data_IF_304832905686
#
_entry.id   IF_304832905686
#
_cell.length_a   1.000
_cell.length_b   1.000
_cell.length_c   1.000
_cell.angle_alpha   90.00
_cell.angle_beta   90.00
_cell.angle_gamma   90.00
#
_symmetry.space_group_name_H-M   'P 1'
#
loop_
_entity.id
_entity.type
_entity.pdbx_description
1 polymer ?
#
# COMPACT_ATOMS: atom_id res chain seq x y z
N UNK A 1 -5.31 -9.24 57.18
CA UNK A 1 -5.72 -11.32 56.75
C UNK A 1 -7.43 -10.58 56.10
N UNK A 2 -7.34 -10.38 54.77
CA UNK A 2 -8.22 -10.61 53.97
C UNK A 2 -8.05 -10.50 52.64
N UNK A 3 -7.76 -12.18 52.04
CA UNK A 3 -7.80 -12.72 50.69
C UNK A 3 -8.74 -12.52 49.67
N UNK A 4 -8.58 -11.71 48.97
CA UNK A 4 -9.69 -11.51 47.69
C UNK A 4 -9.12 -12.16 46.57
N UNK A 5 -9.64 -13.29 46.44
CA UNK A 5 -9.34 -14.16 45.12
C UNK A 5 -10.76 -13.37 44.05
N UNK A 6 -9.94 -13.59 42.72
CA UNK A 6 -10.29 -13.23 42.23
C UNK A 6 -10.72 -14.76 41.03
N UNK A 7 -11.92 -15.16 40.82
CA UNK A 7 -12.17 -16.57 40.08
C UNK A 7 -12.29 -15.11 38.46
N UNK A 8 -11.57 -15.47 38.17
CA UNK A 8 -11.54 -15.24 36.03
C UNK A 8 -11.70 -16.40 35.15
N UNK A 9 -12.79 -16.80 34.79
CA UNK A 9 -13.82 -18.01 34.47
C UNK A 9 -13.55 -17.59 32.89
N UNK A 10 -12.79 -17.67 32.18
CA UNK A 10 -12.60 -17.82 30.68
C UNK A 10 -13.50 -18.51 30.15
N UNK A 11 -14.58 -18.29 29.84
CA UNK A 11 -15.53 -19.18 28.85
C UNK A 11 -14.99 -18.18 27.05
N UNK A 12 -14.52 -19.66 26.75
CA UNK A 12 -13.43 -19.78 25.52
C UNK A 12 -15.01 -20.09 24.63
N UNK A 13 -15.65 -19.05 23.92
CA UNK A 13 -16.39 -19.32 22.69
C UNK A 13 -15.96 -19.76 21.58
N UNK A 14 -16.39 -20.87 21.05
CA UNK A 14 -15.79 -21.43 20.00
C UNK A 14 -15.77 -20.61 18.55
N UNK A 15 -14.53 -19.56 18.27
CA UNK A 15 -14.98 -18.75 16.89
C UNK A 15 -14.62 -19.64 16.19
N UNK A 16 -16.01 -20.12 15.01
CA UNK A 16 -15.77 -20.62 13.41
C UNK A 16 -15.32 -19.85 12.71
N UNK A 17 -14.07 -21.08 12.21
CA UNK A 17 -13.08 -20.31 11.42
C UNK A 17 -13.83 -19.58 10.16
N UNK A 18 -14.11 -18.60 9.87
CA UNK A 18 -14.52 -18.47 8.64
C UNK A 18 -13.75 -18.83 7.09
N UNK A 19 -14.06 -19.43 6.74
CA UNK A 19 -13.19 -19.67 5.58
C UNK A 19 -13.36 -18.73 4.57
N UNK A 20 -12.13 -18.41 4.02
CA UNK A 20 -11.93 -17.47 3.55
C UNK A 20 -11.88 -17.74 2.17
N UNK A 21 -12.82 -16.40 0.91
CA UNK A 21 -13.48 -17.03 0.22
C UNK A 21 -12.25 -17.48 -1.23
N UNK A 22 -12.39 -18.45 -1.45
CA UNK A 22 -11.18 -18.51 -2.17
C UNK A 22 -11.68 -17.47 -4.04
N UNK A 23 -10.29 -16.51 -3.99
CA UNK A 23 -10.33 -15.72 -5.05
C UNK A 23 -10.41 -16.65 -6.48
N UNK A 24 -11.18 -16.31 -7.57
CA UNK A 24 -11.37 -16.79 -8.76
C UNK A 24 -10.29 -16.00 -9.56
N UNK A 25 -8.81 -16.74 -9.80
CA UNK A 25 -8.01 -15.58 -10.69
C UNK A 25 -8.51 -16.59 -12.28
N UNK A 26 -8.33 -15.65 -12.66
CA UNK A 26 -8.20 -16.08 -14.10
C UNK A 26 -6.53 -15.35 -15.04
N UNK A 27 -6.27 -16.93 -15.35
CA UNK A 27 -4.52 -16.34 -15.79
C UNK A 27 -4.79 -15.95 -17.44
N UNK A 28 -4.24 -15.16 -17.92
CA UNK A 28 -4.21 -14.29 -19.52
C UNK A 28 -2.50 -14.20 -19.40
N UNK A 29 -2.43 -14.38 -20.99
CA UNK A 29 -0.96 -13.92 -21.19
C UNK A 29 -0.87 -13.22 -22.03
N UNK A 30 -0.50 -11.90 -21.18
CA UNK A 30 0.29 -10.18 -21.75
C UNK A 30 1.41 -10.35 -22.25
N UNK A 31 1.12 -10.11 -23.97
CA UNK A 31 2.64 -9.52 -24.53
C UNK A 31 3.83 -8.53 -23.90
N UNK A 32 4.75 -8.68 -23.70
CA UNK A 32 5.90 -7.51 -23.41
C UNK A 32 6.07 -6.62 -24.83
N UNK A 33 5.49 -6.92 -25.78
CA UNK A 33 6.24 -6.14 -26.70
C UNK A 33 5.34 -4.98 -27.57
N UNK A 34 3.68 -6.05 -26.89
CA UNK A 34 2.74 -4.74 -27.76
C UNK A 34 1.76 -4.78 -26.50
N UNK A 35 1.87 -5.58 -25.64
CA UNK A 35 0.18 -4.85 -24.66
C UNK A 35 -0.94 -5.69 -24.68
N UNK A 36 -0.90 -6.55 -25.82
CA UNK A 36 -2.23 -7.21 -25.98
C UNK A 36 -2.34 -8.77 -24.90
N UNK A 37 -3.77 -8.97 -24.20
CA UNK A 37 -3.93 -9.95 -23.27
C UNK A 37 -4.47 -11.14 -24.44
N UNK A 38 -3.74 -12.40 -24.17
CA UNK A 38 -4.34 -13.71 -24.36
C UNK A 38 -4.91 -14.99 -23.64
N UNK A 39 -5.91 -15.87 -23.87
CA UNK A 39 -6.41 -16.33 -23.16
C UNK A 39 -5.50 -17.89 -23.02
N UNK A 40 -4.80 -18.19 -23.67
CA UNK A 40 -3.60 -19.35 -23.80
C UNK A 40 -2.52 -18.61 -24.34
N UNK A 41 -1.13 -19.27 -23.77
CA UNK A 41 0.36 -19.07 -24.32
C UNK A 41 0.23 -19.50 -25.14
N UNK A 42 0.75 -19.22 -26.57
CA UNK A 42 1.73 -19.24 -27.67
C UNK A 42 2.56 -18.81 -27.73
N UNK A 43 3.40 -19.59 -28.21
CA UNK A 43 5.09 -19.16 -28.11
C UNK A 43 5.68 -18.02 -28.80
N UNK A 44 4.29 -17.51 -29.96
CA UNK A 44 4.04 -16.52 -30.74
C UNK A 44 3.07 -15.59 -30.72
N UNK A 45 3.39 -14.04 -30.37
CA UNK A 45 2.03 -13.78 -30.20
C UNK A 45 1.18 -13.06 -31.34
N UNK A 46 -0.40 -13.40 -31.37
CA UNK A 46 -0.74 -13.30 -32.53
C UNK A 46 -0.96 -11.95 -32.68
N UNK A 47 -0.97 -10.89 -32.39
CA UNK A 47 -1.08 -9.79 -32.33
C UNK A 47 0.18 -8.88 -33.02
N UNK A 48 1.43 -8.96 -32.54
CA UNK A 48 2.58 -8.51 -33.13
C UNK A 48 3.48 -9.44 -33.36
N UNK A 49 3.07 -10.85 -33.42
CA UNK A 49 3.87 -11.81 -34.62
C UNK A 49 5.46 -11.99 -33.74
N UNK A 50 5.43 -11.62 -32.85
CA UNK A 50 6.67 -11.65 -32.13
C UNK A 50 6.79 -12.52 -31.40
N UNK A 51 7.82 -13.57 -30.83
CA UNK A 51 8.46 -14.87 -29.87
C UNK A 51 8.62 -14.18 -28.97
N UNK A 52 8.36 -15.25 -28.14
CA UNK A 52 8.41 -15.26 -26.57
C UNK A 52 8.42 -14.10 -26.18
N UNK A 53 7.39 -13.29 -26.09
CA UNK A 53 6.80 -12.28 -25.68
C UNK A 53 5.96 -12.31 -24.72
N UNK A 54 5.16 -13.77 -24.75
CA UNK A 54 4.03 -13.91 -23.73
C UNK A 54 4.52 -13.89 -22.17
N UNK A 55 4.16 -13.93 -21.47
CA UNK A 55 4.22 -14.06 -19.97
C UNK A 55 2.90 -14.07 -19.01
N UNK A 56 2.74 -15.11 -18.34
CA UNK A 56 1.64 -15.36 -17.43
C UNK A 56 1.23 -13.96 -16.58
N UNK A 57 -0.06 -13.87 -16.68
CA UNK A 57 -0.16 -12.92 -15.70
C UNK A 57 -1.65 -13.14 -15.35
N UNK A 58 -1.74 -13.32 -13.76
CA UNK A 58 -3.07 -13.87 -13.06
C UNK A 58 -4.07 -12.44 -13.08
N UNK A 59 -4.99 -12.20 -13.24
CA UNK A 59 -6.06 -11.48 -13.17
C UNK A 59 -6.50 -11.97 -12.38
N UNK A 60 -6.91 -10.93 -11.35
CA UNK A 60 -8.06 -11.78 -10.06
C UNK A 60 -9.75 -11.37 -10.95
N UNK A 61 -10.56 -11.98 -10.61
CA UNK A 61 -11.93 -11.54 -11.64
C UNK A 61 -12.76 -10.47 -10.39
N UNK A 62 -12.51 -10.84 -9.27
CA UNK A 62 -13.15 -10.20 -8.06
C UNK A 62 -12.57 -8.61 -7.36
N UNK A 63 -12.06 -7.74 -8.45
CA UNK A 63 -12.08 -6.24 -8.22
C UNK A 63 -14.20 -6.32 -7.77
N UNK A 64 -14.48 -6.46 -6.95
CA UNK A 64 -15.90 -5.82 -6.27
C UNK A 64 -15.26 -4.29 -6.53
N UNK A 65 -16.05 -3.76 -7.06
CA UNK A 65 -16.21 -2.49 -7.74
C UNK A 65 -16.62 -1.89 -6.23
N UNK A 66 -15.76 -1.62 -5.34
CA UNK A 66 -16.36 -0.66 -4.26
C UNK A 66 -17.53 0.23 -4.74
N UNK A 67 -18.82 -0.14 -4.78
CA UNK A 67 -19.66 0.59 -5.18
C UNK A 67 -19.87 1.99 -4.48
N UNK A 68 -18.33 2.72 -4.78
CA UNK A 68 -18.73 4.00 -4.90
C UNK A 68 -19.56 4.99 -5.52
N UNK A 69 -20.49 5.37 -4.79
CA UNK A 69 -21.27 5.97 -5.17
C UNK A 69 -20.98 7.06 -6.60
N UNK A 70 -21.16 7.15 -7.87
CA UNK A 70 -20.30 7.99 -8.56
C UNK A 70 -20.81 9.59 -8.14
N UNK A 71 -19.97 10.52 -7.69
CA UNK A 71 -20.01 11.98 -7.09
C UNK A 71 -20.78 12.66 -8.54
N UNK A 72 -21.26 13.35 -8.56
CA UNK A 72 -22.07 14.06 -9.81
C UNK A 72 -20.96 15.11 -9.75
N UNK A 73 -20.52 15.66 -10.99
CA UNK A 73 -19.53 17.00 -11.19
C UNK A 73 -20.01 17.81 -10.49
N UNK A 74 -19.30 18.80 -9.68
CA UNK A 74 -20.05 20.07 -8.94
C UNK A 74 -18.79 21.01 -9.75
N UNK A 75 -19.52 21.83 -9.48
CA UNK A 75 -18.99 23.16 -10.24
C UNK A 75 -17.38 24.02 -9.41
N UNK A 76 -16.33 24.67 -9.94
CA UNK A 76 -15.48 24.87 -9.32
C UNK A 76 -15.60 25.63 -7.83
N UNK A 77 -17.03 26.73 -8.13
CA UNK A 77 -17.24 27.40 -7.06
C UNK A 77 -17.97 27.11 -6.23
N UNK A 78 -18.60 26.10 -6.14
CA UNK A 78 -19.06 25.22 -4.85
C UNK A 78 -17.88 24.02 -4.76
N UNK A 79 -16.93 23.85 -5.22
CA UNK A 79 -15.89 22.88 -4.62
C UNK A 79 -15.00 23.68 -3.37
N UNK A 80 -15.05 25.04 -3.49
CA UNK A 80 -15.14 26.02 -2.26
C UNK A 80 -15.06 26.35 -1.25
N UNK A 81 -16.47 26.07 -1.27
CA UNK A 81 -17.23 26.08 -0.04
C UNK A 81 -17.24 24.73 0.88
N UNK A 82 -16.42 23.96 0.22
CA UNK A 82 -16.15 22.24 0.63
C UNK A 82 -14.95 22.81 1.51
N UNK A 83 -15.51 21.98 2.94
CA UNK A 83 -14.04 22.21 4.20
C UNK A 83 -12.86 21.89 3.47
N UNK A 84 -11.89 22.79 3.33
CA UNK A 84 -10.73 22.45 2.79
C UNK A 84 -10.00 21.05 3.95
N UNK A 85 -9.14 20.14 3.17
CA UNK A 85 -8.63 19.27 3.62
C UNK A 85 -7.37 19.62 4.43
N UNK A 86 -6.81 19.69 5.70
CA UNK A 86 -6.15 19.93 6.42
C UNK A 86 -5.02 19.01 6.19
N UNK A 87 -3.60 19.83 5.74
CA UNK A 87 -2.38 19.15 5.20
C UNK A 87 -1.58 18.74 6.59
N UNK A 88 -0.87 17.66 6.69
CA UNK A 88 0.25 17.45 7.92
C UNK A 88 1.25 17.58 7.58
N UNK A 89 1.82 18.20 8.28
CA UNK A 89 3.31 18.84 8.36
C UNK A 89 4.23 17.48 8.72
N UNK A 90 5.07 16.93 7.20
CA UNK A 90 5.89 15.84 7.67
C UNK A 90 7.46 16.16 8.57
N UNK A 91 7.06 17.77 9.17
CA UNK A 91 8.74 17.99 10.16
C UNK A 91 9.67 17.90 9.48
N UNK A 92 9.65 18.08 8.36
CA UNK A 92 11.30 17.94 7.42
C UNK A 92 10.83 19.33 6.22
N UNK A 93 11.54 20.46 6.59
CA UNK A 93 11.22 21.38 5.99
C UNK A 93 11.49 21.55 4.47
N UNK A 94 12.18 21.02 4.00
CA UNK A 94 11.86 20.70 2.50
C UNK A 94 10.87 20.04 1.91
N UNK A 95 10.53 18.85 2.06
CA UNK A 95 9.64 18.16 1.69
C UNK A 95 8.09 18.99 1.97
N UNK A 96 7.87 19.36 3.39
CA UNK A 96 6.61 20.70 3.38
C UNK A 96 6.10 22.02 2.52
N UNK A 97 8.27 22.21 2.43
CA UNK A 97 8.17 23.25 1.29
C UNK A 97 7.61 22.87 -0.27
N UNK A 98 7.98 22.00 -0.43
CA UNK A 98 7.88 21.25 -1.72
C UNK A 98 6.61 20.63 -2.25
N UNK A 99 5.97 20.28 -1.13
CA UNK A 99 4.59 19.86 -0.83
C UNK A 99 3.64 21.00 -0.74
N UNK A 100 3.53 22.41 -0.47
CA UNK A 100 2.86 23.43 -0.64
C UNK A 100 2.44 23.68 0.91
N UNK A 101 3.56 23.01 1.98
CA UNK A 101 2.71 23.00 3.40
C UNK A 101 2.14 22.30 4.03
N UNK A 102 3.24 20.81 3.04
CA UNK A 102 3.11 19.23 3.94
C UNK A 102 2.17 18.18 3.49
N UNK A 103 1.65 16.94 3.57
CA UNK A 103 1.20 16.08 2.66
C UNK A 103 -0.86 16.18 2.60
N UNK A 104 -1.09 16.14 1.75
CA UNK A 104 -2.55 16.56 1.51
C UNK A 104 -3.26 14.92 1.47
N UNK A 105 -4.06 15.07 2.32
CA UNK A 105 -4.81 13.50 2.55
C UNK A 105 -5.25 13.35 0.93
N UNK A 106 -5.07 11.87 0.59
CA UNK A 106 -5.24 11.63 -0.39
C UNK A 106 -4.66 12.06 -1.37
N UNK A 107 -3.37 12.30 -1.55
CA UNK A 107 -2.48 13.21 -2.48
C UNK A 107 -1.93 11.55 -3.16
N UNK A 108 -1.23 11.76 -3.78
CA UNK A 108 -0.31 10.18 -4.40
C UNK A 108 1.01 11.38 -4.93
N UNK A 109 1.80 10.75 -4.06
CA UNK A 109 3.31 11.34 -4.47
C UNK A 109 4.15 10.58 -4.96
N UNK A 110 5.52 10.75 -5.85
CA UNK A 110 6.21 10.25 -6.35
C UNK A 110 7.30 10.82 -5.83
N UNK A 111 8.64 9.98 -5.44
CA UNK A 111 10.22 10.31 -5.08
C UNK A 111 10.94 9.60 -5.98
N UNK A 112 10.77 10.21 -6.89
CA UNK A 112 11.99 9.87 -8.27
C UNK A 112 13.32 10.40 -7.79
N UNK A 113 14.21 9.57 -8.15
CA UNK A 113 16.02 9.82 -8.21
C UNK A 113 16.74 8.47 -8.81
N UNK A 114 17.98 8.82 -8.84
CA UNK A 114 19.06 7.12 -9.28
C UNK A 114 19.10 7.02 -7.74
N UNK A 115 19.37 5.32 -8.21
CA UNK A 115 19.81 4.22 -6.87
C UNK A 115 20.91 5.17 -6.29
N UNK A 116 20.67 4.29 -4.87
CA UNK A 116 21.74 4.80 -4.38
C UNK A 116 21.54 6.66 -3.50
N UNK A 117 20.58 7.35 -4.01
CA UNK A 117 20.62 8.56 -3.45
C UNK A 117 20.09 8.78 -2.23
N UNK A 118 19.79 7.86 -1.48
CA UNK A 118 18.94 8.07 -0.15
C UNK A 118 17.05 8.23 -0.19
N UNK A 119 16.37 7.51 -1.56
CA UNK A 119 15.16 7.49 -1.19
C UNK A 119 14.69 7.27 -0.52
N UNK A 120 14.59 5.83 0.22
CA UNK A 120 14.08 4.51 0.86
C UNK A 120 14.77 5.08 2.28
N UNK A 121 15.67 5.96 2.35
CA UNK A 121 16.62 6.36 4.19
C UNK A 121 15.47 7.61 4.48
N UNK A 122 14.99 8.36 3.08
CA UNK A 122 14.13 9.55 3.34
C UNK A 122 12.77 9.15 3.83
N UNK A 123 12.35 8.12 3.37
CA UNK A 123 10.75 7.61 3.08
C UNK A 123 10.77 7.13 4.53
N UNK A 124 11.59 6.70 5.26
CA UNK A 124 11.75 5.73 7.04
C UNK A 124 11.57 7.06 7.54
N UNK A 125 12.68 7.86 7.42
CA UNK A 125 12.87 9.63 8.22
C UNK A 125 11.72 9.80 7.74
N UNK A 126 11.03 9.99 6.59
CA UNK A 126 9.40 10.46 6.67
C UNK A 126 8.26 9.99 7.90
N UNK A 127 8.28 8.56 7.85
CA UNK A 127 7.28 8.20 8.65
C UNK A 127 7.66 8.09 10.11
N UNK A 128 8.98 8.46 10.56
CA UNK A 128 9.16 8.44 11.80
C UNK A 128 8.76 9.64 12.55
N UNK A 129 8.95 10.72 11.62
CA UNK A 129 8.14 12.52 11.98
C UNK A 129 6.95 12.61 12.25
N UNK A 130 6.25 11.61 11.41
CA UNK A 130 4.38 12.30 11.05
C UNK A 130 4.17 11.37 12.47
N UNK A 131 4.46 10.73 13.21
CA UNK A 131 3.76 10.10 14.28
C UNK A 131 2.53 9.97 14.37
N UNK A 132 2.46 9.11 13.13
CA UNK A 132 1.31 8.71 12.61
C UNK A 132 1.37 6.84 12.18
N UNK A 133 0.32 6.29 12.57
CA UNK A 133 0.13 5.07 11.76
C UNK A 133 0.19 5.04 10.45
N UNK A 134 1.77 4.04 9.82
CA UNK A 134 1.84 4.37 8.87
C UNK A 134 2.47 2.91 8.14
N UNK A 135 2.49 2.75 6.85
CA UNK A 135 2.80 1.20 6.18
C UNK A 135 3.75 1.40 5.26
N UNK A 136 4.82 0.78 5.20
CA UNK A 136 5.94 0.89 4.61
C UNK A 136 6.06 -1.05 4.27
N UNK A 137 5.91 -0.65 2.67
CA UNK A 137 5.92 -1.36 1.61
C UNK A 137 7.12 -1.93 1.34
N UNK A 138 7.89 -2.82 1.18
CA UNK A 138 9.35 -3.00 0.56
C UNK A 138 9.17 -4.30 -0.75
N UNK A 139 9.14 -4.02 -1.57
CA UNK A 139 9.35 -4.88 -2.94
C UNK A 139 10.62 -5.82 -2.74
N UNK A 140 11.73 -4.80 -2.64
CA UNK A 140 13.03 -5.60 -3.18
C UNK A 140 13.53 -6.20 -1.34
N UNK A 141 13.35 -5.69 -0.64
CA UNK A 141 14.28 -5.47 0.83
C UNK A 141 13.21 -6.71 1.67
N UNK A 142 13.63 -7.43 2.36
CA UNK A 142 13.13 -7.62 3.57
C UNK A 142 12.86 -7.15 4.60
N UNK A 143 12.00 -7.87 5.38
CA UNK A 143 11.12 -6.91 6.77
C UNK A 143 12.51 -6.64 7.44
N UNK A 144 13.58 -7.41 8.13
CA UNK A 144 14.53 -7.51 9.02
C UNK A 144 15.45 -6.65 8.16
N UNK A 145 16.05 -6.23 6.74
CA UNK A 145 16.60 -5.62 6.41
C UNK A 145 16.31 -3.67 6.54
N UNK A 146 14.71 -3.79 6.41
CA UNK A 146 13.85 -2.43 6.61
C UNK A 146 14.07 -2.27 8.34
N UNK A 147 13.94 -3.46 9.01
CA UNK A 147 13.98 -2.96 10.38
C UNK A 147 15.23 -2.19 10.81
N UNK A 148 16.59 -2.89 10.40
CA UNK A 148 18.27 -2.68 10.77
C UNK A 148 18.27 -1.11 10.00
N UNK A 149 17.59 -0.88 9.06
CA UNK A 149 18.10 0.23 8.58
C UNK A 149 16.56 1.56 9.70
N UNK A 150 16.49 1.17 9.91
CA UNK A 150 14.97 1.34 10.88
C UNK A 150 15.61 1.79 12.23
N UNK A 151 16.01 0.80 12.45
CA UNK A 151 16.98 1.14 13.82
C UNK A 151 18.52 1.83 13.92
N UNK A 152 18.84 2.18 12.99
CA UNK A 152 20.56 3.08 12.66
C UNK A 152 19.85 4.48 12.38
N UNK A 153 18.36 4.28 12.07
CA UNK A 153 17.99 6.17 12.30
C UNK A 153 17.10 6.13 13.10
N UNK A 154 16.87 5.68 14.19
CA UNK A 154 15.99 5.82 15.39
C UNK A 154 14.98 6.18 15.60
N UNK A 155 14.36 5.35 14.04
CA UNK A 155 13.07 5.24 14.02
C UNK A 155 11.97 5.12 15.39
N UNK A 156 11.21 5.94 15.47
CA UNK A 156 10.38 5.12 17.01
C UNK A 156 9.20 4.53 16.36
N UNK A 157 9.42 2.40 16.38
CA UNK A 157 8.81 1.95 15.29
C UNK A 157 7.36 1.59 15.98
N UNK A 158 6.80 2.24 16.88
CA UNK A 158 4.87 2.10 17.41
C UNK A 158 4.39 2.01 16.01
N UNK A 159 4.76 2.86 15.96
CA UNK A 159 3.44 3.29 14.73
C UNK A 159 3.79 3.04 13.29
N UNK A 160 4.73 2.61 13.00
CA UNK A 160 5.26 2.21 11.82
C UNK A 160 5.32 0.87 11.49
N UNK A 161 4.75 0.35 10.51
CA UNK A 161 4.58 -1.14 10.22
C UNK A 161 5.30 -1.67 8.76
N UNK A 162 5.55 -2.56 8.97
CA UNK A 162 6.15 -3.11 7.39
C UNK A 162 5.82 -4.37 6.96
N UNK A 163 5.71 -4.71 5.18
CA UNK A 163 5.46 -5.52 4.76
C UNK A 163 6.35 -5.67 3.77
N UNK A 164 6.73 -6.92 3.22
CA UNK A 164 7.17 -7.47 2.00
C UNK A 164 6.21 -8.08 1.12
N UNK A 165 5.07 -7.18 1.28
CA UNK A 165 4.14 -7.58 0.16
C UNK A 165 4.78 -7.23 -1.31
N UNK A 166 4.26 -8.06 -2.84
CA UNK A 166 4.49 -7.30 -3.99
C UNK A 166 3.03 -7.39 -4.86
N UNK A 167 2.04 -8.41 -3.78
CA UNK A 167 1.07 -8.13 -4.68
C UNK A 167 -0.06 -7.14 -3.98
N UNK A 168 -0.59 -6.05 -4.98
CA UNK A 168 -1.72 -5.52 -4.95
C UNK A 168 -2.64 -5.30 -4.31
N UNK A 169 -3.21 -6.07 -4.32
CA UNK A 169 -4.72 -6.56 -3.44
C UNK A 169 -4.21 -6.93 -1.96
N UNK A 170 -2.99 -7.74 -1.47
CA UNK A 170 -2.57 -7.82 -0.13
C UNK A 170 -2.23 -6.43 0.44
N UNK A 171 -1.40 -5.87 -0.23
CA UNK A 171 -1.62 -5.01 0.28
C UNK A 171 -2.36 -3.90 0.42
N UNK A 172 -3.28 -3.94 -0.22
CA UNK A 172 -4.77 -3.32 -0.18
C UNK A 172 -5.47 -3.70 1.03
N UNK A 173 -5.63 -4.93 1.36
CA UNK A 173 -6.14 -5.40 2.27
C UNK A 173 -5.52 -5.22 3.62
N UNK A 174 -3.72 -5.46 3.82
CA UNK A 174 -3.57 -5.15 4.53
C UNK A 174 -3.71 -3.29 4.91
N UNK A 175 -4.05 -2.47 3.95
CA UNK A 175 -4.14 -0.83 4.17
C UNK A 175 -5.88 -0.71 4.82
N UNK A 176 -7.15 -1.68 4.58
CA UNK A 176 -8.12 -2.43 5.38
C UNK A 176 -7.89 -2.41 6.24
N UNK A 177 -7.10 -3.13 6.68
CA UNK A 177 -7.23 -3.58 8.17
C UNK A 177 -6.40 -2.47 8.96
N UNK A 178 -5.14 -2.21 8.85
CA UNK A 178 -4.27 -1.20 9.31
C UNK A 178 -4.98 -0.20 9.56
N UNK A 179 -5.83 0.42 8.11
CA UNK A 179 -5.90 2.24 8.15
C UNK A 179 -4.68 2.90 8.49
N UNK A 180 -3.70 2.85 7.87
CA UNK A 180 -2.82 4.03 7.93
C UNK A 180 -2.94 5.00 7.21
N UNK A 181 -2.04 6.34 8.35
CA UNK A 181 -2.19 7.66 7.35
C UNK A 181 -1.24 7.65 6.20
N UNK A 182 -0.56 7.13 5.75
CA UNK A 182 0.68 7.23 4.84
C UNK A 182 0.61 5.76 4.92
N UNK A 183 0.67 5.54 3.14
CA UNK A 183 1.34 4.67 3.03
C UNK A 183 2.53 4.31 2.13
N UNK A 184 3.71 4.00 1.94
CA UNK A 184 4.57 3.94 1.66
C UNK A 184 5.00 2.47 0.57
N UNK A 185 5.28 2.71 -0.94
CA UNK A 185 5.76 1.88 -1.51
C UNK A 185 7.28 2.08 -1.98
N UNK A 186 7.89 0.88 -1.72
CA UNK A 186 9.37 1.10 -2.13
C UNK A 186 9.88 -0.13 -2.38
N UNK A 187 9.89 -0.02 -4.23
CA UNK A 187 9.64 0.55 -5.51
C UNK A 187 8.81 -0.13 -5.86
N UNK A 188 8.57 0.88 -6.84
CA UNK A 188 7.29 0.33 -7.95
C UNK A 188 8.20 -0.01 -9.35
N UNK A 189 8.17 -1.11 -9.92
CA UNK A 189 8.89 -1.48 -11.32
C UNK A 189 8.22 -1.89 -12.05
#
# INVERSE_FOLDING_TARGET
NTSFKLDYEHSFGSTSILSMPKIKTKTVYLCSSCGDDHPKWNGQCPSCNEWGTLSEFKVSKDRKIINQKSEKPIDLKSAYDTPQLERFLTKINEIDRVLGGGILPGSIILLGGNPGIGKSTLALQLLSKLKKISLYVSAEESKDQVAIRADRLLIDSSLVHISSENNIDYILDQCVQLKPSLLIIDSIQ
#
